data_IF_329819700840
#
_entry.id   IF_329819700840
#
_cell.length_a   1.000
_cell.length_b   1.000
_cell.length_c   1.000
_cell.angle_alpha   90.00
_cell.angle_beta   90.00
_cell.angle_gamma   90.00
#
_symmetry.space_group_name_H-M   'P 1'
#
loop_
_entity.id
_entity.type
_entity.pdbx_description
1 polymer ?
#
# COMPACT_ATOMS: atom_id res chain seq x y z
N UNK A 1 11.01 17.53 -29.34
CA UNK A 1 10.24 16.86 -28.71
C UNK A 1 9.29 16.10 -29.65
N UNK A 2 9.43 14.20 -29.79
CA UNK A 2 9.08 13.63 -30.20
C UNK A 2 7.47 13.62 -30.21
N UNK A 3 6.75 13.22 -31.37
CA UNK A 3 5.36 12.23 -31.23
C UNK A 3 5.61 11.62 -29.48
N UNK A 4 4.21 11.53 -28.40
CA UNK A 4 4.22 11.10 -27.49
C UNK A 4 4.65 11.31 -26.72
N UNK A 5 5.76 12.41 -26.22
CA UNK A 5 5.90 13.29 -25.11
C UNK A 5 5.32 13.17 -23.56
N UNK A 6 3.98 13.58 -23.88
CA UNK A 6 3.26 13.50 -23.13
C UNK A 6 2.89 11.98 -22.23
N UNK A 7 2.73 11.56 -23.47
CA UNK A 7 2.29 10.16 -22.86
C UNK A 7 3.32 9.25 -22.36
N UNK A 8 4.69 9.53 -22.90
CA UNK A 8 5.82 8.87 -22.23
C UNK A 8 6.19 9.32 -20.76
N UNK A 9 5.85 10.57 -20.44
CA UNK A 9 5.67 11.66 -19.23
C UNK A 9 5.15 11.09 -18.14
N UNK A 10 3.70 10.94 -18.75
CA UNK A 10 2.73 9.84 -17.78
C UNK A 10 3.00 8.40 -17.33
N UNK A 11 3.81 7.87 -18.55
CA UNK A 11 3.82 6.46 -18.08
C UNK A 11 5.27 6.73 -16.77
N UNK A 12 6.05 7.41 -17.60
CA UNK A 12 7.31 7.55 -16.35
C UNK A 12 7.34 8.51 -15.15
N UNK A 13 6.11 8.82 -14.99
CA UNK A 13 5.83 10.07 -13.90
C UNK A 13 6.14 9.57 -12.25
N UNK A 14 7.08 8.62 -11.96
CA UNK A 14 7.41 8.29 -10.71
C UNK A 14 9.20 8.60 -10.73
N UNK A 15 9.47 7.90 -12.32
CA UNK A 15 11.22 8.40 -12.60
C UNK A 15 11.13 9.73 -12.33
N UNK A 16 10.32 10.50 -13.30
CA UNK A 16 10.47 12.03 -13.33
C UNK A 16 10.31 13.11 -12.35
N UNK A 17 9.02 12.14 -11.26
CA UNK A 17 9.15 12.68 -10.17
C UNK A 17 10.52 12.85 -8.91
N UNK A 18 11.05 11.70 -8.99
CA UNK A 18 12.34 11.24 -8.73
C UNK A 18 13.69 12.10 -9.35
N UNK A 19 13.54 12.13 -10.47
CA UNK A 19 14.88 12.93 -11.25
C UNK A 19 14.87 14.15 -11.29
N UNK A 20 13.65 15.01 -11.21
CA UNK A 20 13.57 16.74 -10.96
C UNK A 20 12.97 16.78 -9.87
N UNK A 21 12.83 16.45 -9.09
CA UNK A 21 12.33 16.56 -7.50
C UNK A 21 12.60 16.37 -6.15
N UNK A 22 13.44 15.20 -6.51
CA UNK A 22 14.02 14.03 -5.54
C UNK A 22 13.07 13.80 -4.87
N UNK A 23 11.55 13.91 -5.24
CA UNK A 23 10.76 12.96 -4.18
C UNK A 23 9.94 11.94 -5.08
N UNK A 24 9.23 11.02 -4.44
CA UNK A 24 8.68 9.78 -4.89
C UNK A 24 7.29 10.32 -5.40
N UNK A 25 6.81 9.94 -6.46
CA UNK A 25 5.62 10.00 -6.83
C UNK A 25 4.72 9.32 -6.22
N UNK A 26 3.96 10.38 -5.52
CA UNK A 26 2.60 9.66 -4.06
C UNK A 26 1.29 9.91 -4.90
N UNK A 27 0.38 8.73 -5.16
CA UNK A 27 -1.09 8.80 -5.46
C UNK A 27 -1.85 8.15 -4.08
N UNK A 28 -2.61 9.34 -4.14
CA UNK A 28 -3.73 8.64 -2.70
C UNK A 28 -4.94 8.23 -3.19
N UNK A 29 -5.34 6.86 -2.48
CA UNK A 29 -6.63 6.39 -2.85
C UNK A 29 -7.22 6.40 -1.72
N UNK A 30 -8.67 7.21 -1.72
CA UNK A 30 -9.70 7.03 -0.88
C UNK A 30 -10.76 6.27 -1.65
N UNK A 31 -11.73 5.44 -0.85
CA UNK A 31 -13.46 4.77 -1.39
C UNK A 31 -13.92 5.79 -0.27
N UNK A 32 -14.86 6.65 -0.41
CA UNK A 32 -15.79 7.52 -0.03
C UNK A 32 -17.10 7.23 -0.51
N UNK A 33 -18.47 7.64 -0.16
CA UNK A 33 -19.49 8.16 -0.76
C UNK A 33 -19.56 9.67 -0.95
N UNK A 34 -20.47 10.32 -1.92
CA UNK A 34 -20.49 11.35 -2.30
C UNK A 34 -20.50 12.26 -1.28
N UNK A 35 -21.23 12.05 0.28
CA UNK A 35 -20.46 13.18 1.31
C UNK A 35 -19.27 12.97 1.49
N UNK A 36 -18.76 12.19 0.85
CA UNK A 36 -16.80 12.13 1.83
C UNK A 36 -16.91 10.75 3.20
N UNK A 37 -17.50 10.52 2.88
CA UNK A 37 -17.99 9.00 4.53
C UNK A 37 -17.29 8.21 3.77
N UNK A 38 -16.52 7.35 4.57
CA UNK A 38 -15.48 6.32 4.80
C UNK A 38 -16.19 4.71 4.84
N UNK A 39 -17.02 4.82 6.08
CA UNK A 39 -17.18 4.32 6.63
C UNK A 39 -18.90 4.27 7.28
N UNK A 40 -19.71 3.60 7.49
CA UNK A 40 -21.10 3.68 8.16
C UNK A 40 -20.80 3.76 9.81
N UNK A 41 -21.48 4.78 10.34
CA UNK A 41 -21.99 4.47 11.88
C UNK A 41 -21.15 3.68 12.39
N UNK A 42 -21.98 2.50 12.01
CA UNK A 42 -21.41 1.25 12.85
C UNK A 42 -20.13 0.23 12.34
N UNK A 43 -19.31 1.27 11.68
CA UNK A 43 -17.82 0.81 11.37
C UNK A 43 -17.90 0.04 9.46
N UNK A 44 -18.92 -0.15 9.46
CA UNK A 44 -19.11 -1.00 8.25
C UNK A 44 -18.73 -0.20 6.96
N UNK A 45 -17.73 -1.07 6.36
CA UNK A 45 -17.01 -0.28 4.94
C UNK A 45 -16.79 -0.83 3.62
N UNK A 46 -17.52 -1.95 3.66
CA UNK A 46 -17.40 -2.39 2.37
C UNK A 46 -18.95 -2.70 1.49
N UNK A 47 -19.37 -3.13 0.65
CA UNK A 47 -18.97 -2.19 -0.57
C UNK A 47 -18.98 -0.65 -0.40
N UNK A 48 -17.90 0.45 -0.81
CA UNK A 48 -18.71 1.77 -1.35
C UNK A 48 -18.90 1.84 -2.52
N UNK A 49 -17.79 1.05 -2.99
CA UNK A 49 -17.35 1.36 -4.72
C UNK A 49 -17.59 0.03 -5.61
N UNK A 50 -18.13 0.37 -6.70
CA UNK A 50 -18.47 -0.50 -8.19
C UNK A 50 -17.12 -1.46 -7.96
N UNK A 51 -17.58 -2.82 -8.92
CA UNK A 51 -16.27 -3.55 -9.14
C UNK A 51 -15.40 -3.12 -9.56
N UNK A 52 -15.79 -2.10 -10.83
CA UNK A 52 -15.26 -1.65 -11.72
C UNK A 52 -14.00 -0.52 -11.27
N UNK A 53 -14.91 0.21 -10.60
CA UNK A 53 -14.04 1.53 -9.61
C UNK A 53 -13.08 0.69 -8.55
N UNK A 54 -13.25 -0.79 -8.71
CA UNK A 54 -11.95 -1.64 -7.68
C UNK A 54 -10.93 -2.32 -8.46
N UNK A 55 -11.52 -3.00 -10.12
CA UNK A 55 -10.37 -3.61 -10.51
C UNK A 55 -9.77 -2.09 -11.31
N UNK A 56 -9.87 -0.80 -11.23
CA UNK A 56 -9.44 0.27 -11.73
C UNK A 56 -8.05 0.54 -10.33
N UNK A 57 -8.70 0.36 -9.15
CA UNK A 57 -7.64 0.39 -8.07
C UNK A 57 -6.45 -0.25 -8.18
N UNK A 58 -6.90 -2.10 -8.74
CA UNK A 58 -5.77 -2.99 -8.92
C UNK A 58 -4.96 -2.54 -9.87
N UNK A 59 -5.70 -1.55 -11.17
CA UNK A 59 -4.35 -1.41 -12.04
C UNK A 59 -3.37 -0.39 -11.88
N UNK A 60 -4.07 0.61 -10.82
CA UNK A 60 -2.87 1.52 -10.09
C UNK A 60 -1.88 0.96 -9.43
N UNK A 61 -2.59 -0.43 -8.47
CA UNK A 61 -1.38 -0.96 -7.56
C UNK A 61 -0.23 -1.35 -8.80
N UNK A 62 -0.80 -2.14 -9.61
CA UNK A 62 -0.33 -3.27 -10.60
C UNK A 62 1.14 -1.59 -11.01
N UNK A 63 1.01 -0.31 -11.36
CA UNK A 63 2.11 0.35 -11.41
C UNK A 63 2.75 1.06 -10.28
N UNK A 64 2.48 0.59 -9.59
CA UNK A 64 2.78 1.58 -8.40
C UNK A 64 4.34 0.17 -7.77
N UNK A 65 5.08 0.90 -7.04
CA UNK A 65 6.69 -0.32 -7.04
C UNK A 65 5.93 -0.44 -4.83
N UNK A 66 5.63 0.56 -4.50
CA UNK A 66 5.30 0.04 -3.22
C UNK A 66 3.21 0.79 -2.71
N UNK A 67 2.77 -0.06 -2.19
CA UNK A 67 1.65 0.42 -1.53
C UNK A 67 1.66 0.84 0.01
N UNK A 68 1.54 1.87 0.30
CA UNK A 68 2.06 2.40 1.97
C UNK A 68 0.67 1.96 2.44
N UNK A 69 0.35 1.85 3.89
CA UNK A 69 -0.46 1.94 4.90
C UNK A 69 -0.33 2.24 5.67
N UNK A 70 -1.23 2.55 7.16
CA UNK A 70 -0.95 2.86 8.24
C UNK A 70 -1.67 1.43 8.89
N UNK A 71 -1.17 1.22 10.56
CA UNK A 71 -1.41 0.05 11.01
C UNK A 71 -2.96 0.19 11.36
N UNK A 72 -3.74 0.90 11.34
CA UNK A 72 -4.94 0.99 11.42
C UNK A 72 -6.31 0.28 10.78
N UNK A 73 -5.30 0.34 9.15
CA UNK A 73 -6.15 -0.46 7.57
C UNK A 73 -6.12 -1.64 8.32
N UNK A 74 -5.11 -1.91 8.75
CA UNK A 74 -4.24 -3.81 8.77
C UNK A 74 -5.32 -4.05 10.06
N UNK A 75 -5.64 -3.77 10.94
CA UNK A 75 -6.27 -3.91 12.28
C UNK A 75 -7.91 -3.78 12.09
N UNK A 76 -8.15 -2.99 11.41
CA UNK A 76 -9.91 -2.86 11.01
C UNK A 76 -10.08 -4.01 9.54
N UNK A 77 -9.16 -3.90 8.59
CA UNK A 77 -9.74 -4.29 7.19
C UNK A 77 -9.04 -6.01 6.48
N UNK A 78 -7.74 -6.48 7.67
CA UNK A 78 -6.62 -7.08 7.48
C UNK A 78 -6.32 -7.59 5.89
N UNK A 79 -6.45 -6.40 5.11
CA UNK A 79 -6.57 -6.09 3.72
C UNK A 79 -4.99 -6.86 3.15
N UNK A 80 -5.28 -7.83 1.98
CA UNK A 80 -4.01 -8.16 1.46
C UNK A 80 -3.11 -6.98 0.61
N UNK A 81 -3.62 -6.38 0.40
CA UNK A 81 -2.38 -5.47 -0.43
C UNK A 81 -2.30 -5.62 -1.73
N UNK A 82 -2.75 -6.46 -2.44
CA UNK A 82 -1.74 -7.30 -3.54
C UNK A 82 -2.43 -6.78 -5.02
N UNK A 83 -1.90 -7.33 -5.75
CA UNK A 83 -2.54 -7.11 -7.14
C UNK A 83 -3.56 -8.10 -7.55
N UNK A 84 -4.58 -8.34 -7.61
CA UNK A 84 -5.45 -9.59 -8.16
C UNK A 84 -6.52 -9.49 -9.42
N UNK A 85 -6.94 -8.17 -9.63
CA UNK A 85 -7.92 -8.43 -10.66
C UNK A 85 -7.60 -7.88 -12.11
N UNK A 86 -5.94 -8.02 -11.94
CA UNK A 86 -5.35 -7.63 -13.25
C UNK A 86 -4.26 -8.10 -13.60
N UNK A 87 -3.93 -8.58 -14.59
CA UNK A 87 -2.14 -9.03 -14.87
C UNK A 87 -1.53 -8.06 -14.48
N UNK A 88 -0.14 -8.71 -13.80
CA UNK A 88 0.93 -7.90 -13.63
C UNK A 88 1.79 -8.90 -13.56
N UNK A 89 3.14 -8.66 -13.98
CA UNK A 89 4.25 -8.84 -14.17
C UNK A 89 4.90 -9.30 -12.66
N UNK A 90 4.49 -8.30 -11.99
CA UNK A 90 5.29 -8.13 -10.46
C UNK A 90 4.15 -7.81 -9.55
N UNK A 91 4.15 -7.97 -7.98
CA UNK A 91 3.82 -7.31 -7.32
C UNK A 91 4.28 -5.99 -6.39
N UNK A 92 3.52 -5.11 -6.25
CA UNK A 92 4.52 -4.06 -5.03
C UNK A 92 4.42 -4.27 -3.69
N UNK A 93 5.28 -3.76 -3.54
CA UNK A 93 6.21 -4.14 -2.23
C UNK A 93 4.81 -3.56 -0.89
N UNK A 94 4.38 -3.43 0.17
CA UNK A 94 3.87 -3.16 0.71
C UNK A 94 4.40 -2.64 1.83
N UNK A 95 4.06 -1.30 2.43
CA UNK A 95 4.37 -0.36 3.65
C UNK A 95 3.92 -0.33 4.60
N UNK A 96 4.30 -0.85 5.55
CA UNK A 96 3.36 -0.71 6.88
C UNK A 96 3.70 0.64 7.83
N UNK A 97 3.00 1.88 8.31
CA UNK A 97 3.37 2.98 9.21
C UNK A 97 3.01 2.19 10.70
N UNK A 98 3.68 1.81 11.72
CA UNK A 98 3.56 1.29 12.65
C UNK A 98 4.01 1.35 14.09
N UNK A 99 4.00 2.82 14.44
CA UNK A 99 4.66 3.06 15.39
C UNK A 99 4.77 2.66 16.90
N UNK A 100 3.66 1.95 17.02
CA UNK A 100 3.79 0.86 18.16
C UNK A 100 4.21 -0.40 18.03
N UNK A 101 4.66 -1.11 17.10
CA UNK A 101 4.05 -2.40 16.55
C UNK A 101 3.07 -3.04 16.84
N UNK A 102 2.22 -3.04 16.62
CA UNK A 102 0.99 -3.12 17.11
C UNK A 102 0.38 -4.55 15.33
N UNK A 103 1.22 -4.65 14.84
CA UNK A 103 0.97 -5.55 13.66
C UNK A 103 0.69 -7.37 13.87
N UNK A 104 -0.67 -7.63 13.83
CA UNK A 104 -0.82 -8.91 14.46
C UNK A 104 0.06 -10.18 14.02
N UNK A 105 0.59 -10.99 14.30
CA UNK A 105 1.36 -12.05 13.39
C UNK A 105 0.85 -12.98 12.09
N UNK A 106 -1.37 -12.81 12.06
CA UNK A 106 -1.53 -13.62 11.61
C UNK A 106 -1.87 -12.50 9.90
N UNK A 107 -1.45 -11.56 9.99
CA UNK A 107 -2.03 -10.05 9.50
C UNK A 107 -1.69 -10.81 7.90
N UNK A 108 -2.87 -10.72 6.38
CA UNK A 108 -2.74 -11.15 5.49
C UNK A 108 -1.41 -10.39 4.63
N UNK A 109 -1.28 -9.11 4.87
CA UNK A 109 0.08 -8.15 4.92
C UNK A 109 1.11 -9.18 4.38
N UNK A 110 1.35 -9.72 5.89
CA UNK A 110 2.60 -10.66 6.07
C UNK A 110 3.02 -11.70 5.16
N UNK A 111 1.62 -12.21 4.20
CA UNK A 111 1.44 -13.13 3.29
C UNK A 111 1.58 -13.40 1.69
N UNK A 112 1.63 -12.05 1.69
CA UNK A 112 1.83 -11.00 0.53
C UNK A 112 2.78 -12.03 -0.43
N UNK A 113 2.84 -12.04 -1.30
CA UNK A 113 4.36 -12.70 -2.59
C UNK A 113 5.40 -11.35 -2.68
N UNK A 114 5.53 -10.29 -2.22
CA UNK A 114 6.32 -9.33 -2.18
C UNK A 114 6.84 -9.05 -0.68
N UNK A 115 7.52 -8.23 -0.34
CA UNK A 115 8.41 -8.05 0.96
C UNK A 115 7.44 -7.14 1.42
N UNK A 116 7.24 -7.42 3.25
CA UNK A 116 6.57 -6.04 3.82
C UNK A 116 6.87 -5.34 4.34
N UNK A 117 7.21 -4.25 4.51
CA UNK A 117 8.39 -3.30 5.26
C UNK A 117 7.29 -2.56 6.53
N UNK A 118 8.02 -2.48 7.68
CA UNK A 118 6.88 -2.33 8.52
C UNK A 118 8.26 -1.04 9.70
N UNK A 119 7.50 -0.16 9.20
CA UNK A 119 8.24 1.03 9.57
C UNK A 119 7.84 1.44 11.55
N UNK A 120 8.73 1.40 12.36
CA UNK A 120 8.27 1.37 13.37
C UNK A 120 9.22 2.01 14.19
N UNK A 121 8.62 2.65 15.35
CA UNK A 121 9.58 3.84 17.01
C UNK A 121 9.82 2.37 18.50
N UNK A 122 9.42 1.92 18.14
CA UNK A 122 9.29 0.14 18.94
C UNK A 122 10.29 -0.80 18.62
N UNK A 123 11.22 -0.55 20.11
CA UNK A 123 12.38 -1.34 19.92
C UNK A 123 11.94 -2.70 20.46
N UNK A 124 10.51 -3.59 20.72
CA UNK A 124 10.58 -4.80 21.45
C UNK A 124 11.03 -5.77 20.23
N UNK A 125 12.47 -6.10 21.00
CA UNK A 125 13.43 -7.14 19.94
C UNK A 125 12.24 -8.57 19.65
N UNK A 126 11.84 -9.35 21.00
CA UNK A 126 11.02 -10.32 20.39
C UNK A 126 9.98 -10.27 19.58
N UNK A 127 9.35 -8.77 19.76
CA UNK A 127 8.32 -8.83 18.48
C UNK A 127 8.77 -8.60 17.10
N UNK A 128 10.03 -8.00 16.95
CA UNK A 128 10.85 -7.85 15.53
C UNK A 128 11.10 -8.93 15.33
N UNK A 129 11.59 -10.03 15.93
CA UNK A 129 12.27 -11.52 15.59
C UNK A 129 11.20 -12.13 14.69
N UNK A 130 10.18 -11.86 15.69
CA UNK A 130 8.43 -12.83 15.23
C UNK A 130 8.07 -12.45 13.76
N UNK A 131 7.87 -10.99 13.39
CA UNK A 131 7.90 -10.35 12.01
C UNK A 131 8.79 -11.07 11.40
N UNK A 132 10.13 -10.36 10.90
CA UNK A 132 11.25 -11.09 10.39
C UNK A 132 10.93 -12.26 10.14
N UNK A 133 10.59 -13.52 11.04
CA UNK A 133 10.18 -14.88 10.86
C UNK A 133 9.31 -15.24 10.18
N UNK A 134 8.72 -14.49 9.96
CA UNK A 134 7.74 -14.29 9.38
C UNK A 134 7.87 -13.67 7.68
N UNK A 135 9.07 -13.20 7.49
CA UNK A 135 9.64 -12.73 5.89
C UNK A 135 9.41 -10.74 5.89
N UNK A 136 9.07 -10.32 7.05
CA UNK A 136 8.54 -8.58 7.12
C UNK A 136 10.10 -8.30 7.40
N UNK A 137 10.30 -7.25 6.84
CA UNK A 137 11.52 -6.50 6.87
C UNK A 137 10.79 -4.80 7.73
N UNK A 138 11.15 -5.28 9.06
CA UNK A 138 11.25 -4.14 10.33
C UNK A 138 12.37 -3.36 10.06
N UNK A 139 12.01 -1.67 10.43
CA UNK A 139 12.50 -0.83 10.37
C UNK A 139 12.25 0.22 11.35
N UNK A 140 12.96 0.30 12.39
CA UNK A 140 12.94 0.73 13.50
C UNK A 140 13.91 2.02 13.59
N UNK A 141 14.65 2.86 12.75
CA UNK A 141 15.50 3.83 12.77
C UNK A 141 15.42 4.66 11.54
N UNK A 142 13.91 5.31 11.03
CA UNK A 142 14.11 5.96 10.21
C UNK A 142 13.29 7.85 10.95
#
# INVERSE_FOLDING_TARGET
IGPGGAESRELNIGFFSRMIRGTPWVRMKAASSLDGVTALHNGQSQWITSAAARADGHAWRARACTILTGIGTVLEDNPRMNVRDVDTPRQPRIAVVDSKLDMPLDAHVLKAPSACLIYTFNTNQSKIEQLQALGAMVIDNF
#
